data_IF_690934963050
#
_entry.id   IF_690934963050
#
_cell.length_a   1.000
_cell.length_b   1.000
_cell.length_c   1.000
_cell.angle_alpha   90.00
_cell.angle_beta   90.00
_cell.angle_gamma   90.00
#
_symmetry.space_group_name_H-M   'P 1'
#
loop_
_entity.id
_entity.type
_entity.pdbx_description
1 polymer ?
#
# COMPACT_ATOMS: atom_id res chain seq x y z
N UNK A 1 12.79 -6.78 17.67
CA UNK A 1 12.24 -5.92 16.52
C UNK A 1 11.76 -6.05 15.48
N UNK A 2 11.47 -7.27 15.71
CA UNK A 2 10.22 -8.11 14.24
C UNK A 2 8.66 -7.58 14.95
N UNK A 3 8.60 -8.46 16.53
CA UNK A 3 7.35 -8.10 17.18
C UNK A 3 7.20 -5.85 16.92
N UNK A 4 8.13 -5.75 17.80
CA UNK A 4 7.53 -4.00 17.74
C UNK A 4 7.52 -3.75 16.18
N UNK A 5 7.97 -3.87 15.53
CA UNK A 5 7.70 -3.49 13.73
C UNK A 5 6.38 -3.91 13.54
N UNK A 6 5.86 -5.03 13.63
CA UNK A 6 4.90 -5.90 13.09
C UNK A 6 3.82 -5.05 13.58
N UNK A 7 3.81 -4.60 15.52
CA UNK A 7 2.91 -3.77 16.08
C UNK A 7 2.41 -2.34 15.43
N UNK A 8 3.71 -1.91 15.30
CA UNK A 8 3.84 -0.40 14.73
C UNK A 8 3.05 -0.33 13.06
N UNK A 9 3.39 -1.59 12.48
CA UNK A 9 2.99 -1.60 11.36
C UNK A 9 1.12 -1.53 11.02
N UNK A 10 0.80 -2.53 12.20
CA UNK A 10 -0.43 -3.36 12.30
C UNK A 10 -1.25 -1.36 12.70
N UNK A 11 -0.88 -0.74 13.68
CA UNK A 11 -0.87 0.29 14.09
C UNK A 11 -1.33 1.28 12.88
N UNK A 12 -0.04 1.60 12.37
CA UNK A 12 -0.25 3.05 11.33
C UNK A 12 -1.14 2.43 9.89
N UNK A 13 -1.08 0.53 9.68
CA UNK A 13 -2.54 0.49 8.44
C UNK A 13 -3.54 0.93 9.26
N UNK A 14 -4.31 0.37 10.35
CA UNK A 14 -5.71 1.13 10.77
C UNK A 14 -5.57 2.29 10.63
N UNK A 15 -4.57 3.38 11.27
CA UNK A 15 -4.72 4.67 11.06
C UNK A 15 -4.81 5.31 9.75
N UNK A 16 -3.86 4.80 8.69
CA UNK A 16 -3.46 5.13 7.53
C UNK A 16 -4.65 5.03 6.70
N UNK A 17 -5.26 4.05 6.51
CA UNK A 17 -6.41 2.82 5.82
C UNK A 17 -7.98 4.02 6.31
N UNK A 18 -7.79 4.90 7.32
CA UNK A 18 -9.00 5.78 7.90
C UNK A 18 -8.96 7.15 6.83
N UNK A 19 -7.85 7.20 6.19
CA UNK A 19 -7.84 8.97 6.04
C UNK A 19 -7.53 9.03 4.24
N UNK A 20 -8.50 9.14 3.48
CA UNK A 20 -8.33 9.33 2.12
C UNK A 20 -7.60 10.64 1.64
N UNK A 21 -7.15 11.05 0.82
CA UNK A 21 -5.96 11.63 0.20
C UNK A 21 -5.65 13.43 1.23
N UNK A 22 -6.62 13.16 1.90
CA UNK A 22 -7.35 14.76 2.51
C UNK A 22 -7.06 16.00 1.52
N UNK A 23 -6.59 15.71 0.13
CA UNK A 23 -6.85 16.65 -0.71
C UNK A 23 -8.65 16.41 -1.57
N UNK A 24 -8.80 17.61 -2.20
CA UNK A 24 -9.94 17.50 -3.20
C UNK A 24 -9.60 17.85 -4.42
N UNK A 25 -10.35 18.23 -5.67
CA UNK A 25 -10.09 19.11 -7.11
C UNK A 25 -9.85 20.26 -6.65
N UNK A 26 -10.64 20.67 -4.98
CA UNK A 26 -10.36 22.52 -5.44
C UNK A 26 -9.43 23.00 -4.59
N UNK A 27 -8.71 21.69 -3.41
CA UNK A 27 -7.36 22.41 -3.10
C UNK A 27 -6.66 22.04 -3.89
N UNK A 28 -6.35 20.76 -4.72
CA UNK A 28 -5.52 20.58 -5.68
C UNK A 28 -4.84 21.75 -6.94
N UNK A 29 -6.45 22.33 -7.31
CA UNK A 29 -6.09 23.20 -8.35
C UNK A 29 -6.22 24.86 -7.84
N UNK A 30 -6.41 24.91 -6.09
CA UNK A 30 -6.65 26.02 -5.67
C UNK A 30 -7.93 27.13 -5.96
N UNK A 31 -8.45 26.42 -6.89
CA UNK A 31 -9.97 26.90 -7.05
C UNK A 31 -11.22 26.97 -6.39
N UNK A 32 -10.66 26.58 -5.33
CA UNK A 32 -12.18 26.17 -4.42
C UNK A 32 -13.07 27.46 -3.75
N UNK A 33 -11.92 28.68 -4.12
CA UNK A 33 -12.81 29.57 -3.93
C UNK A 33 -13.78 30.44 -4.87
N UNK A 34 -13.59 29.35 -6.58
CA UNK A 34 -14.69 29.87 -7.44
C UNK A 34 -15.62 28.97 -7.64
N UNK A 35 -15.80 28.16 -6.44
CA UNK A 35 -17.02 27.05 -6.40
C UNK A 35 -16.40 25.59 -6.59
N UNK A 36 -17.65 24.77 -6.70
CA UNK A 36 -17.00 23.00 -7.19
C UNK A 36 -16.48 23.33 -8.53
N UNK A 37 -15.27 22.29 -8.68
CA UNK A 37 -14.35 22.18 -9.58
C UNK A 37 -14.67 20.80 -10.17
N UNK A 38 -14.91 20.91 -11.63
CA UNK A 38 -15.64 19.93 -12.36
C UNK A 38 -14.34 19.61 -13.80
N UNK A 39 -13.90 18.78 -13.60
CA UNK A 39 -13.24 18.33 -15.12
C UNK A 39 -14.23 18.96 -16.70
N UNK A 40 -13.55 19.43 -17.37
CA UNK A 40 -14.47 19.55 -18.57
C UNK A 40 -13.75 18.89 -19.64
N UNK A 41 -12.46 18.43 -19.58
CA UNK A 41 -11.91 17.77 -20.36
C UNK A 41 -10.81 16.74 -19.63
N UNK A 42 -10.14 15.68 -20.16
CA UNK A 42 -9.17 15.15 -19.51
C UNK A 42 -7.94 15.68 -20.25
N UNK A 43 -6.55 15.79 -19.37
CA UNK A 43 -5.66 16.31 -19.73
C UNK A 43 -4.83 15.85 -20.88
N UNK A 44 -4.85 14.53 -21.24
CA UNK A 44 -5.08 13.83 -22.38
C UNK A 44 -5.67 13.33 -23.27
N UNK A 45 -5.53 13.03 -24.75
CA UNK A 45 -6.15 12.79 -25.68
C UNK A 45 -6.21 11.18 -25.90
N UNK A 46 -4.42 10.75 -25.72
CA UNK A 46 -4.31 9.54 -25.65
C UNK A 46 -4.18 9.00 -24.56
N UNK A 47 -4.42 7.67 -24.13
CA UNK A 47 -4.06 6.28 -22.77
C UNK A 47 -2.57 6.56 -22.57
N UNK A 48 -2.15 6.91 -21.39
CA UNK A 48 -0.87 6.74 -20.83
C UNK A 48 -0.33 5.52 -20.15
N UNK A 49 1.09 5.54 -20.68
CA UNK A 49 1.57 4.11 -19.64
C UNK A 49 1.39 4.11 -18.47
N UNK A 50 1.33 5.08 -17.74
CA UNK A 50 0.71 5.00 -16.49
C UNK A 50 -0.44 4.74 -16.14
N UNK A 51 -1.84 4.31 -16.99
CA UNK A 51 -2.92 4.13 -16.65
C UNK A 51 -3.25 2.46 -16.58
N UNK A 52 -2.35 1.89 -17.92
CA UNK A 52 -1.78 0.46 -18.33
C UNK A 52 -1.13 0.46 -16.56
N UNK A 53 -0.05 0.38 -16.64
CA UNK A 53 1.35 -0.20 -15.77
C UNK A 53 0.22 -0.04 -14.12
N UNK A 54 -0.18 1.32 -13.66
CA UNK A 54 -0.21 1.44 -12.70
C UNK A 54 -2.07 0.63 -12.18
N UNK A 55 -2.15 0.14 -13.03
CA UNK A 55 -3.22 -1.08 -13.34
C UNK A 55 -2.98 -1.77 -11.88
N UNK A 56 -2.66 -2.22 -10.76
CA UNK A 56 -2.70 -3.07 -9.81
C UNK A 56 -3.94 -3.67 -9.85
N UNK A 57 -4.53 -3.95 -10.85
CA UNK A 57 -5.84 -4.85 -10.56
C UNK A 57 -6.09 -6.25 -9.85
N UNK A 58 -5.13 -7.04 -10.07
CA UNK A 58 -4.70 -7.70 -8.57
C UNK A 58 -4.48 -7.76 -7.34
N UNK A 59 -3.67 -6.33 -7.26
CA UNK A 59 -3.09 -6.31 -5.62
C UNK A 59 -4.57 -5.46 -5.06
N UNK A 60 -5.30 -4.57 -5.89
CA UNK A 60 -6.59 -4.27 -5.31
C UNK A 60 -7.40 -5.44 -5.27
N UNK A 61 -8.06 -6.19 -5.95
CA UNK A 61 -8.88 -6.97 -5.44
C UNK A 61 -8.49 -7.92 -5.30
N UNK A 62 -6.91 -8.34 -4.32
CA UNK A 62 -6.70 -9.14 -3.64
C UNK A 62 -6.17 -8.79 -2.08
N UNK A 63 -6.39 -7.21 -2.03
CA UNK A 63 -5.36 -6.55 -1.26
C UNK A 63 -5.39 -6.85 0.14
N UNK A 64 -6.67 -7.80 0.73
CA UNK A 64 -6.68 -8.28 2.16
C UNK A 64 -6.04 -9.73 1.89
N UNK A 65 -6.10 -10.23 1.35
CA UNK A 65 -5.27 -11.77 1.66
C UNK A 65 -4.24 -11.62 1.03
N UNK A 66 -3.66 -10.45 0.13
CA UNK A 66 -2.03 -10.11 0.29
C UNK A 66 -1.81 -9.58 1.79
N UNK A 67 -2.59 -8.98 1.66
CA UNK A 67 -1.97 -8.46 3.28
C UNK A 67 -2.04 -9.26 4.64
N UNK A 68 -2.81 -10.05 4.60
CA UNK A 68 -2.63 -11.53 5.52
C UNK A 68 -1.22 -12.42 5.26
N UNK A 69 -1.22 -12.61 3.46
CA UNK A 69 0.09 -13.34 4.01
C UNK A 69 1.06 -12.62 3.76
N UNK A 70 1.83 -11.02 3.25
CA UNK A 70 2.83 -10.40 3.92
C UNK A 70 2.59 -10.43 5.02
N UNK A 71 1.91 -10.33 5.92
CA UNK A 71 2.01 -10.28 7.39
C UNK A 71 2.65 -11.98 8.21
N UNK A 72 1.63 -13.21 7.49
CA UNK A 72 2.58 -14.28 7.64
C UNK A 72 3.67 -14.53 7.69
N UNK A 73 4.08 -13.74 6.57
CA UNK A 73 5.69 -13.94 5.86
C UNK A 73 6.88 -12.96 6.23
N UNK A 74 6.34 -11.71 6.84
CA UNK A 74 7.12 -10.70 7.32
C UNK A 74 7.02 -10.96 8.97
N UNK A 75 5.75 -11.70 9.59
CA UNK A 75 6.01 -11.45 11.01
C UNK A 75 5.71 -13.15 11.55
N UNK A 76 4.59 -13.39 11.46
CA UNK A 76 4.58 -15.13 11.95
C UNK A 76 5.69 -16.00 12.02
N UNK A 77 5.65 -16.22 10.64
CA UNK A 77 6.96 -17.55 10.72
C UNK A 77 8.27 -16.72 10.75
N UNK A 78 8.61 -16.04 10.97
CA UNK A 78 10.15 -15.48 11.60
C UNK A 78 10.11 -15.25 12.43
N UNK A 79 9.02 -14.95 13.48
CA UNK A 79 8.48 -15.11 14.97
C UNK A 79 8.92 -16.34 15.73
N UNK A 80 7.93 -17.50 14.92
CA UNK A 80 7.43 -18.63 15.25
C UNK A 80 9.04 -19.07 15.54
N UNK A 81 10.18 -19.18 14.22
CA UNK A 81 11.38 -19.70 13.76
C UNK A 81 12.38 -19.39 15.02
N UNK A 82 12.35 -17.86 15.25
CA UNK A 82 13.22 -17.42 16.23
C UNK A 82 12.79 -17.70 17.66
N UNK A 83 11.55 -18.35 18.40
CA UNK A 83 11.05 -18.56 19.23
C UNK A 83 11.33 -19.91 19.77
N UNK A 84 10.77 -21.36 18.72
CA UNK A 84 11.08 -22.74 18.60
C UNK A 84 12.75 -22.88 18.40
N UNK A 85 13.61 -22.63 17.57
CA UNK A 85 14.58 -23.10 17.34
C UNK A 85 15.96 -22.04 16.63
N UNK A 86 15.78 -21.09 17.75
CA UNK A 86 16.64 -19.80 17.46
C UNK A 86 18.29 -20.51 17.10
N UNK A 87 18.56 -21.78 17.77
CA UNK A 87 19.97 -22.33 17.11
C UNK A 87 20.49 -22.71 16.03
N UNK A 88 19.55 -22.66 15.07
CA UNK A 88 20.12 -23.61 13.76
C UNK A 88 19.76 -22.36 12.61
N UNK A 89 21.26 -21.96 12.12
CA UNK A 89 21.70 -21.09 11.18
C UNK A 89 20.76 -21.34 9.97
N UNK A 90 20.45 -22.41 9.74
CA UNK A 90 19.61 -22.70 8.23
C UNK A 90 18.52 -22.53 8.27
N UNK A 91 17.68 -22.64 9.63
CA UNK A 91 16.40 -21.95 10.57
C UNK A 91 16.19 -20.47 10.17
N UNK A 92 17.08 -19.92 10.74
CA UNK A 92 17.86 -18.66 10.63
C UNK A 92 17.36 -17.75 9.13
N UNK A 93 18.90 -18.55 8.68
CA UNK A 93 18.65 -17.97 7.19
C UNK A 93 17.07 -18.24 6.65
N UNK A 94 16.40 -19.15 6.11
CA UNK A 94 15.03 -19.30 5.99
C UNK A 94 13.94 -18.17 6.56
N UNK A 95 14.08 -17.98 7.67
CA UNK A 95 13.61 -17.04 8.52
C UNK A 95 13.53 -16.00 7.80
N UNK A 96 14.87 -14.98 7.66
CA UNK A 96 15.11 -14.07 7.07
C UNK A 96 14.70 -13.89 5.62
N UNK A 97 14.88 -14.84 4.73
CA UNK A 97 13.89 -15.38 3.69
C UNK A 97 12.62 -14.95 3.70
N UNK A 98 11.84 -15.83 4.19
CA UNK A 98 10.69 -15.52 4.58
C UNK A 98 10.22 -13.82 5.28
N UNK A 99 10.76 -13.59 6.26
CA UNK A 99 10.73 -11.86 6.82
C UNK A 99 10.59 -10.81 4.96
N UNK A 100 11.51 -11.22 4.51
CA UNK A 100 11.94 -10.09 3.05
C UNK A 100 11.12 -10.03 2.11
N UNK A 101 10.63 -11.60 1.99
CA UNK A 101 9.53 -11.97 1.21
C UNK A 101 8.32 -11.28 1.54
N UNK A 102 7.85 -11.36 2.63
CA UNK A 102 6.93 -10.39 3.17
C UNK A 102 7.06 -9.12 3.11
N UNK A 103 7.58 -8.53 3.44
CA UNK A 103 8.09 -7.20 3.42
C UNK A 103 7.90 -6.94 1.76
N UNK A 104 8.64 -7.11 0.92
CA UNK A 104 8.40 -7.24 -0.37
C UNK A 104 6.77 -6.84 -1.42
N UNK A 105 6.29 -7.63 -0.16
CA UNK A 105 4.82 -8.09 -0.73
C UNK A 105 3.94 -7.13 -0.10
N UNK A 106 4.21 -6.39 1.23
CA UNK A 106 4.01 -5.11 2.02
C UNK A 106 4.20 -3.92 0.99
N UNK A 107 5.24 -4.20 0.51
CA UNK A 107 5.78 -2.60 -0.07
C UNK A 107 5.13 -2.41 -1.76
N UNK A 108 4.76 -3.30 -2.05
CA UNK A 108 4.30 -3.57 -3.41
C UNK A 108 2.65 -3.67 -3.26
N UNK A 109 2.28 -4.37 -2.42
CA UNK A 109 0.65 -3.68 -1.53
C UNK A 109 0.70 -2.13 -1.31
N UNK A 110 0.91 -1.56 -0.43
CA UNK A 110 1.32 0.21 -0.58
C UNK A 110 1.17 0.78 -1.42
N UNK A 111 2.28 0.27 -2.75
CA UNK A 111 2.19 0.69 -3.90
C UNK A 111 0.36 0.67 -4.58
N UNK A 112 0.15 -0.26 -4.84
CA UNK A 112 -0.73 -0.95 -5.23
C UNK A 112 -2.54 0.15 -4.50
N UNK A 113 -2.11 0.03 -3.17
CA UNK A 113 -3.62 0.88 -2.80
C UNK A 113 -3.05 2.20 -2.69
N UNK A 114 -1.92 2.63 -2.70
CA UNK A 114 -1.62 4.24 -2.75
C UNK A 114 -2.39 4.92 -4.09
N UNK A 115 -3.83 5.45 -3.87
CA UNK A 115 -4.27 6.49 -4.09
C UNK A 115 -3.30 8.22 -4.60
N UNK A 116 -3.09 7.89 -5.64
CA UNK A 116 -1.96 9.06 -6.32
C UNK A 116 -3.06 10.01 -6.26
N UNK A 117 -2.30 11.21 -5.55
CA UNK A 117 -3.49 12.60 -5.56
C UNK A 117 -3.33 13.25 -7.06
N UNK A 118 -2.50 12.89 -7.96
CA UNK A 118 -3.08 12.97 -9.04
C UNK A 118 -4.08 12.49 -9.90
N UNK A 119 -5.17 11.68 -9.29
CA UNK A 119 -5.90 11.40 -9.55
C UNK A 119 -7.26 12.33 -9.26
N UNK A 120 -6.77 13.18 -8.26
CA UNK A 120 -7.56 14.44 -8.40
C UNK A 120 -7.60 15.41 -9.59
N UNK A 121 -6.88 15.50 -10.24
CA UNK A 121 -6.45 16.40 -11.92
C UNK A 121 -7.40 15.72 -12.71
N UNK A 122 -7.81 13.94 -12.69
CA UNK A 122 -8.59 13.25 -13.39
C UNK A 122 -10.04 13.14 -12.94
N UNK A 123 -10.44 14.50 -11.91
CA UNK A 123 -11.66 14.39 -11.35
C UNK A 123 -12.13 13.03 -10.49
N UNK A 124 -11.36 12.55 -9.74
CA UNK A 124 -11.66 11.41 -9.15
C UNK A 124 -12.04 12.15 -7.78
N UNK A 125 -13.00 11.45 -6.92
CA UNK A 125 -13.36 12.40 -6.09
C UNK A 125 -13.57 11.13 -4.88
N UNK A 126 -13.13 11.02 -4.10
CA UNK A 126 -12.63 10.02 -3.02
C UNK A 126 -14.13 10.34 -1.70
#
# INVERSE_FOLDING_TARGET
MIAVASLIKILWWNLAGSKGSGSTPETATGLGALGKVRMIMPPHTEENWLQHEMGFVVARKHAVRLAIIAFILAAIIPLLVLGLYPQSAALLVLAALFHLAGVMVERWLFFAEAKHTVTLYYGDQH
#
